data_IF_237176023179
#
_entry.id   IF_237176023179
#
_cell.length_a   1.000
_cell.length_b   1.000
_cell.length_c   1.000
_cell.angle_alpha   90.00
_cell.angle_beta   90.00
_cell.angle_gamma   90.00
#
_symmetry.space_group_name_H-M   'P 1'
#
loop_
_entity.id
_entity.type
_entity.pdbx_description
1 polymer ?
#
# COMPACT_ATOMS: atom_id res chain seq x y z
N UNK A 1 -2.52 -2.35 10.36
CA UNK A 1 -1.34 -1.62 10.15
C UNK A 1 -1.31 -1.39 8.60
N UNK A 2 -1.24 -0.18 8.24
CA UNK A 2 -0.95 0.24 6.34
C UNK A 2 0.45 -0.50 6.16
N UNK A 3 0.98 -1.17 5.27
CA UNK A 3 2.10 -1.45 4.92
C UNK A 3 2.29 -0.83 3.25
N UNK A 4 3.03 0.13 3.46
CA UNK A 4 3.63 0.53 1.93
C UNK A 4 4.19 -0.30 1.57
N UNK A 5 4.33 -0.43 0.68
CA UNK A 5 5.21 -1.52 -0.46
C UNK A 5 5.86 -0.67 -1.58
N UNK A 6 7.01 -0.77 -2.14
CA UNK A 6 7.52 -0.13 -3.53
C UNK A 6 8.07 -1.21 -3.87
N UNK A 7 8.66 -1.10 -5.44
CA UNK A 7 9.54 -1.63 -6.24
C UNK A 7 10.97 -1.22 -5.96
N UNK A 8 12.10 -2.12 -6.18
CA UNK A 8 13.30 -1.25 -5.98
C UNK A 8 13.44 -0.62 -7.27
N UNK A 9 14.19 0.46 -6.96
CA UNK A 9 14.25 1.46 -8.32
C UNK A 9 12.76 1.95 -8.70
N UNK A 10 11.62 1.64 -7.91
CA UNK A 10 10.42 3.01 -8.42
C UNK A 10 10.49 3.61 -7.08
N UNK A 11 9.66 4.81 -7.38
CA UNK A 11 9.56 5.66 -6.35
C UNK A 11 8.06 6.03 -5.96
N UNK A 12 7.48 4.85 -6.78
CA UNK A 12 5.64 4.40 -6.40
C UNK A 12 5.56 3.70 -5.10
N UNK A 13 4.63 3.92 -4.48
CA UNK A 13 4.26 3.23 -3.21
C UNK A 13 3.18 2.96 -3.90
N UNK A 14 2.64 1.24 -3.16
CA UNK A 14 1.45 0.95 -2.96
C UNK A 14 1.19 0.43 -1.52
N UNK A 15 0.13 0.21 -1.13
CA UNK A 15 -0.45 0.06 0.38
C UNK A 15 -1.47 -1.03 0.10
N UNK A 16 -2.48 -0.81 -1.04
CA UNK A 16 -4.01 -1.81 -1.54
C UNK A 16 -3.09 -2.76 -1.65
N UNK A 17 -3.06 -4.60 -1.40
CA UNK A 17 -2.50 -5.54 -1.81
C UNK A 17 -3.62 -5.77 -3.29
N UNK A 18 -5.15 -5.54 -3.12
CA UNK A 18 -5.52 -5.76 -4.49
C UNK A 18 -4.89 -4.42 -5.41
N UNK A 19 -4.25 -3.86 -5.69
CA UNK A 19 -3.55 -2.72 -6.82
C UNK A 19 -3.02 -3.95 -7.74
N UNK A 20 -3.40 -3.57 -9.23
CA UNK A 20 -2.74 -4.59 -9.92
C UNK A 20 -1.21 -3.72 -10.20
N UNK A 21 -0.84 -3.00 -10.04
CA UNK A 21 0.71 -2.39 -9.79
C UNK A 21 1.57 -3.42 -8.55
N UNK A 22 0.79 -3.73 -7.56
CA UNK A 22 1.07 -3.91 -6.02
C UNK A 22 2.49 -4.83 -6.32
N UNK A 23 3.55 -4.56 -6.18
CA UNK A 23 4.32 -4.90 -6.27
C UNK A 23 4.78 -6.31 -5.02
N UNK A 24 4.82 -7.52 -5.53
CA UNK A 24 4.75 -9.24 -5.05
C UNK A 24 5.68 -9.98 -5.20
N UNK A 25 7.04 -9.12 -5.85
CA UNK A 25 8.30 -10.01 -6.17
C UNK A 25 9.12 -9.88 -4.58
N UNK A 26 10.57 -10.03 -4.57
CA UNK A 26 11.48 -10.17 -3.42
C UNK A 26 12.22 -8.66 -3.56
N UNK A 27 12.31 -8.00 -4.54
CA UNK A 27 12.79 -6.74 -4.59
C UNK A 27 11.88 -5.56 -4.28
N UNK A 28 11.26 -5.92 -3.50
CA UNK A 28 10.30 -5.04 -3.06
C UNK A 28 10.75 -4.20 -1.61
N UNK A 29 10.55 -2.67 -1.36
CA UNK A 29 10.88 -2.21 -0.44
C UNK A 29 9.35 -2.12 0.47
N UNK A 30 9.20 -2.61 1.68
CA UNK A 30 8.11 -2.64 2.64
C UNK A 30 8.77 -1.37 3.78
N UNK A 31 7.51 -0.68 3.96
CA UNK A 31 7.63 0.70 5.03
C UNK A 31 6.14 0.10 6.11
N UNK A 32 6.25 0.19 7.21
CA UNK A 32 4.86 0.71 7.81
C UNK A 32 4.69 2.13 8.33
N UNK A 33 5.43 3.08 8.25
CA UNK A 33 5.27 3.90 8.11
C UNK A 33 5.07 4.90 6.71
N UNK A 34 4.16 6.39 6.61
CA UNK A 34 3.79 6.69 4.95
C UNK A 34 5.45 7.39 5.16
N UNK A 35 6.07 6.93 3.38
CA UNK A 35 6.95 7.58 3.46
C UNK A 35 7.21 8.97 3.39
N UNK A 36 8.28 9.67 3.50
CA UNK A 36 8.76 11.49 3.44
C UNK A 36 9.11 11.54 1.86
N UNK A 37 9.63 9.93 0.99
CA UNK A 37 9.64 10.46 0.00
C UNK A 37 9.75 9.43 -1.07
N UNK A 38 8.86 9.53 -2.30
CA UNK A 38 8.60 9.12 -3.16
C UNK A 38 6.80 9.45 -3.20
N UNK A 39 6.10 8.74 -4.43
CA UNK A 39 4.75 9.00 -4.93
C UNK A 39 4.09 8.03 -4.58
N UNK A 40 3.00 8.32 -3.93
CA UNK A 40 1.60 7.45 -3.67
C UNK A 40 0.83 6.77 -4.94
N UNK A 41 1.13 5.45 -5.04
CA UNK A 41 -0.14 5.28 -6.26
C UNK A 41 -1.26 5.53 -6.59
N UNK A 42 -2.20 6.84 -7.22
CA UNK A 42 -3.24 7.39 -7.16
C UNK A 42 -4.32 6.64 -7.08
N UNK A 43 -4.33 4.96 -8.05
CA UNK A 43 -5.33 4.28 -7.88
C UNK A 43 -5.60 3.38 -6.84
N UNK A 44 -4.00 3.06 -5.38
CA UNK A 44 -4.55 2.90 -4.02
C UNK A 44 -5.40 3.98 -3.17
N UNK A 45 -5.01 5.37 -3.97
CA UNK A 45 -5.61 6.51 -2.98
C UNK A 45 -7.34 6.19 -3.22
N UNK A 46 -7.84 5.99 -4.48
CA UNK A 46 -8.74 6.18 -4.85
C UNK A 46 -9.57 4.86 -4.00
N UNK A 47 -8.69 3.64 -4.21
CA UNK A 47 -9.58 2.42 -3.76
C UNK A 47 -9.70 2.54 -2.30
N UNK A 48 -8.58 3.44 -1.42
CA UNK A 48 -8.31 3.68 -0.07
C UNK A 48 -10.09 4.42 0.60
N UNK A 49 -10.20 5.82 -0.59
CA UNK A 49 -10.97 6.28 -0.67
C UNK A 49 -12.51 5.99 -0.65
N UNK A 50 -12.52 4.96 -1.66
CA UNK A 50 -13.75 3.99 -1.82
C UNK A 50 -14.19 2.70 -0.80
N UNK A 51 -12.83 2.50 0.07
CA UNK A 51 -13.27 1.24 0.89
C UNK A 51 -12.93 0.18 0.38
N UNK A 52 -12.45 0.05 -1.09
CA UNK A 52 -11.84 -1.34 -1.88
C UNK A 52 -10.55 -1.69 -1.71
N UNK A 53 -9.63 -0.52 -0.90
CA UNK A 53 -8.39 -1.19 -0.60
C UNK A 53 -8.66 -2.30 0.46
N UNK A 54 -7.39 -3.42 0.26
CA UNK A 54 -7.08 -4.29 1.08
C UNK A 54 -6.42 -4.35 1.95
N UNK A 55 -5.70 -3.15 2.74
CA UNK A 55 -4.69 -3.22 3.74
C UNK A 55 -4.93 -3.90 4.81
N UNK A 56 -3.99 -4.76 5.12
CA UNK A 56 -3.62 -5.22 6.44
C UNK A 56 -4.49 -4.77 7.75
N UNK A 57 -5.99 -5.04 7.79
CA UNK A 57 -6.36 -3.90 8.81
C UNK A 57 -6.92 -4.91 9.81
N UNK A 58 -5.94 -5.40 10.68
CA UNK A 58 -6.20 -6.63 11.82
C UNK A 58 -6.94 -5.53 12.94
N UNK A 59 -7.80 -4.46 12.42
CA UNK A 59 -8.62 -4.00 13.79
C UNK A 59 -10.36 -4.40 13.07
N UNK A 60 -10.65 -5.56 13.02
CA UNK A 60 -12.03 -6.05 13.26
C UNK A 60 -12.04 -6.14 14.91
N UNK A 61 -11.83 -5.23 15.71
CA UNK A 61 -12.05 -5.28 17.01
C UNK A 61 -13.40 -5.08 16.82
N UNK A 62 -14.14 -5.61 16.91
CA UNK A 62 -16.01 -5.55 17.68
C UNK A 62 -16.14 -4.69 18.51
N UNK A 63 -17.71 -4.68 17.96
CA UNK A 63 -18.55 -4.35 18.62
C UNK A 63 -19.75 -4.70 17.74
#
# INVERSE_FOLDING_TARGET
>A
MTVYRKKEGSDVWHWCTNCPEYPTGENVIERHSRPDYGTLCSLCEVKDRAGDCKKDSLFSVRK
#
